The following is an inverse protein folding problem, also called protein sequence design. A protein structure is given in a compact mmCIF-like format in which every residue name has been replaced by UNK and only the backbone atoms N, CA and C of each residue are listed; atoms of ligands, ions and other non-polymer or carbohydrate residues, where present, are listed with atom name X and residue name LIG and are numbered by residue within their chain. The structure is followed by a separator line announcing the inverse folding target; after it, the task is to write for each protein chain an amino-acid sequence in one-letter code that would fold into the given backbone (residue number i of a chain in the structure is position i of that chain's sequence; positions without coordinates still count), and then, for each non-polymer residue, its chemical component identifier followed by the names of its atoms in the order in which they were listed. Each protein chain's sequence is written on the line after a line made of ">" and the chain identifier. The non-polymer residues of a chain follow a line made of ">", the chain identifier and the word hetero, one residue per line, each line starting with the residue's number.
data_IF_834039875574
#
_entry.id   IF_834039875574
#
_cell.length_a   1.000
_cell.length_b   1.000
_cell.length_c   1.000
_cell.angle_alpha   90.00
_cell.angle_beta   90.00
_cell.angle_gamma   90.00
#
_symmetry.space_group_name_H-M   'P 1'
#
loop_
_entity.id
_entity.type
_entity.pdbx_description
1 polymer ?
#
# COMPACT_ATOMS: atom_id res chain seq x y z
N UNK A 1 15.41 -22.06 -0.08
CA UNK A 1 14.05 -22.12 -0.23
C UNK A 1 12.99 -21.15 -0.05
N UNK A 2 13.03 -20.48 1.38
CA UNK A 2 12.07 -19.90 1.75
C UNK A 2 12.18 -18.15 0.81
N UNK A 3 13.71 -17.93 0.80
CA UNK A 3 14.18 -16.78 0.52
C UNK A 3 13.34 -16.67 -1.00
N UNK A 4 13.43 -17.94 -1.69
CA UNK A 4 12.80 -18.07 -3.16
C UNK A 4 11.62 -17.94 -3.23
N UNK A 5 10.94 -18.50 -2.51
CA UNK A 5 9.40 -17.59 -2.24
C UNK A 5 8.96 -16.58 -2.08
N UNK A 6 9.76 -16.42 -1.00
CA UNK A 6 9.65 -14.53 -0.87
C UNK A 6 9.86 -13.68 -1.70
N UNK A 7 10.88 -14.09 -2.71
CA UNK A 7 10.88 -13.37 -4.25
C UNK A 7 10.15 -13.56 -4.94
N UNK A 8 9.71 -14.45 -4.98
CA UNK A 8 8.74 -15.30 -6.24
C UNK A 8 7.60 -14.30 -5.81
N UNK A 9 6.85 -13.93 -4.50
CA UNK A 9 5.60 -12.97 -3.93
C UNK A 9 5.66 -11.79 -4.04
N UNK A 10 7.21 -11.06 -3.85
CA UNK A 10 7.42 -9.89 -3.66
C UNK A 10 7.40 -9.40 -5.89
N UNK A 11 7.74 -10.45 -6.33
CA UNK A 11 8.22 -9.97 -8.18
C UNK A 11 6.61 -9.84 -8.38
N UNK A 12 5.93 -10.78 -8.19
CA UNK A 12 4.56 -11.09 -8.46
C UNK A 12 3.66 -9.79 -8.22
N UNK A 13 3.95 -9.46 -6.60
CA UNK A 13 3.40 -8.07 -6.46
C UNK A 13 3.51 -7.02 -6.75
N UNK A 14 4.75 -6.59 -7.50
CA UNK A 14 5.55 -5.62 -8.07
C UNK A 14 4.84 -5.43 -9.48
N UNK A 15 4.53 -6.55 -10.47
CA UNK A 15 4.08 -6.81 -11.31
C UNK A 15 2.86 -6.32 -11.45
N UNK A 16 2.01 -6.58 -10.48
CA UNK A 16 0.39 -6.13 -10.58
C UNK A 16 0.09 -4.79 -10.03
N UNK A 17 1.40 -4.02 -9.69
CA UNK A 17 1.21 -2.41 -9.72
C UNK A 17 1.31 -1.88 -11.43
N UNK A 18 1.68 -2.55 -12.24
CA UNK A 18 2.00 -1.90 -13.58
C UNK A 18 0.91 -1.41 -14.35
N UNK A 19 -0.59 -1.90 -13.74
CA UNK A 19 -1.39 -1.10 -14.82
C UNK A 19 -1.33 -0.10 -13.92
N UNK A 20 -1.13 0.49 -12.97
CA UNK A 20 -1.47 1.74 -12.03
C UNK A 20 0.20 2.85 -12.27
N UNK A 21 0.87 2.18 -12.63
CA UNK A 21 1.93 3.16 -12.68
C UNK A 21 2.58 3.94 -11.78
N UNK A 22 2.10 2.84 -10.51
CA UNK A 22 2.91 3.26 -9.33
C UNK A 22 3.75 2.44 -8.30
N UNK A 23 4.69 2.64 -7.59
CA UNK A 23 6.04 2.22 -7.25
C UNK A 23 5.17 1.43 -5.46
N UNK A 24 5.95 0.25 -5.21
CA UNK A 24 5.97 0.01 -3.71
C UNK A 24 5.48 0.83 -2.88
N UNK A 25 6.22 2.38 -2.93
CA UNK A 25 5.99 3.55 -1.90
C UNK A 25 4.95 4.48 -2.20
N UNK A 26 4.49 4.09 -3.51
CA UNK A 26 3.57 4.54 -3.48
C UNK A 26 1.93 4.08 -2.95
N UNK A 27 1.87 3.03 -3.30
CA UNK A 27 1.52 1.77 -2.45
C UNK A 27 0.99 2.26 -0.91
N UNK A 28 2.38 2.12 -0.43
CA UNK A 28 2.41 2.23 1.17
C UNK A 28 1.84 3.39 1.85
N UNK A 29 1.82 4.72 0.83
CA UNK A 29 1.25 5.86 1.17
C UNK A 29 -0.41 5.58 1.11
N UNK A 30 -0.89 5.57 -0.04
CA UNK A 30 -2.08 5.12 -0.17
C UNK A 30 -2.86 4.50 0.97
N UNK A 31 -2.57 3.00 1.24
CA UNK A 31 -2.94 2.60 2.88
C UNK A 31 -2.19 2.86 3.70
N UNK A 32 -1.37 3.85 3.78
CA UNK A 32 -1.76 4.89 5.23
C UNK A 32 -3.32 5.57 5.07
N UNK A 33 -2.71 6.72 3.82
CA UNK A 33 -4.25 7.32 4.12
C UNK A 33 -5.61 6.54 4.10
N UNK A 34 -5.35 5.39 3.61
CA UNK A 34 -7.07 4.56 3.68
C UNK A 34 -6.99 4.11 5.01
N UNK A 35 -6.38 3.94 6.22
CA UNK A 35 -6.18 3.23 7.07
C UNK A 35 -6.28 4.56 8.19
N UNK A 36 -5.82 5.49 8.20
CA UNK A 36 -5.94 6.64 9.31
C UNK A 36 -6.77 8.33 8.74
N UNK A 37 -6.86 8.21 7.62
CA UNK A 37 -7.84 9.50 6.83
C UNK A 37 -6.89 10.53 6.03
N UNK A 38 -7.65 11.46 6.49
CA UNK A 38 -6.49 12.74 5.73
C UNK A 38 -5.28 13.16 6.86
N UNK A 39 -4.56 13.09 6.36
CA UNK A 39 -2.99 13.28 7.29
C UNK A 39 -2.01 14.79 7.07
N UNK A 40 -1.74 15.28 7.76
CA UNK A 40 -1.20 16.37 7.73
C UNK A 40 0.26 15.82 6.81
N UNK A 41 1.33 16.23 6.15
CA UNK A 41 2.41 15.83 5.58
C UNK A 41 3.47 15.23 6.15
N UNK A 42 3.66 15.92 7.55
CA UNK A 42 5.08 15.79 8.20
C UNK A 42 4.21 14.42 9.33
N UNK A 43 2.79 14.10 9.40
CA UNK A 43 2.35 12.50 9.81
C UNK A 43 2.36 11.57 8.68
N UNK A 44 2.35 12.01 7.71
CA UNK A 44 2.53 11.02 6.58
C UNK A 44 3.84 10.72 6.48
N UNK A 45 4.78 11.52 6.38
CA UNK A 45 6.35 10.83 6.07
C UNK A 45 6.77 10.19 7.62
N UNK A 46 6.00 10.66 8.94
CA UNK A 46 6.07 9.49 10.31
C UNK A 46 5.67 8.74 10.03
N UNK A 47 4.82 8.09 9.51
CA UNK A 47 4.22 6.95 9.34
C UNK A 47 4.73 6.16 8.05
N UNK A 48 4.96 6.43 7.03
CA UNK A 48 5.83 5.92 6.27
C UNK A 48 7.13 5.53 6.51
N UNK A 49 7.73 6.74 7.69
CA UNK A 49 9.07 6.83 8.02
C UNK A 49 10.04 6.79 7.01
N UNK A 50 10.23 8.06 6.15
CA UNK A 50 10.93 8.69 5.23
C UNK A 50 11.12 9.85 5.83
N UNK A 51 12.25 10.55 4.99
CA UNK A 51 12.10 11.86 5.08
C UNK A 51 10.82 12.86 4.70
N UNK A 52 10.68 14.20 5.11
CA UNK A 52 9.75 15.23 4.23
C UNK A 52 10.06 15.41 3.56
N UNK A 53 11.03 15.22 2.85
CA UNK A 53 11.02 15.80 1.14
C UNK A 53 10.78 14.15 0.08
N UNK A 54 10.57 13.59 0.94
CA UNK A 54 10.46 12.07 -0.05
C UNK A 54 9.13 12.17 -0.02
N UNK A 55 8.26 12.23 1.24
CA UNK A 55 7.08 12.53 1.43
C UNK A 55 6.16 13.35 0.56
N UNK A 56 7.09 14.51 -0.14
CA UNK A 56 6.18 15.41 -0.54
C UNK A 56 6.60 14.90 -1.93
N UNK A 57 7.35 14.20 -2.56
CA UNK A 57 7.98 14.03 -3.38
C UNK A 57 7.12 12.57 -4.17
N UNK A 58 6.54 11.59 -2.84
CA UNK A 58 5.57 10.89 -3.32
C UNK A 58 4.09 11.25 -3.21
N UNK A 59 3.69 12.43 -2.63
CA UNK A 59 2.45 13.09 -2.74
C UNK A 59 1.98 13.71 -3.96
N UNK A 60 2.97 14.61 -4.39
CA UNK A 60 3.79 14.92 -5.95
C UNK A 60 3.09 13.91 -6.76
N UNK A 61 3.78 12.61 -6.79
CA UNK A 61 3.31 11.80 -7.57
C UNK A 61 2.03 11.04 -7.95
N UNK A 62 1.55 11.03 -6.69
CA UNK A 62 0.03 10.52 -6.29
C UNK A 62 -0.81 11.12 -6.79
N UNK A 63 -0.63 12.73 -6.68
CA UNK A 63 -1.70 14.26 -6.87
C UNK A 63 -1.35 13.77 -8.38
N UNK A 64 -0.39 13.91 -9.09
CA UNK A 64 -0.57 14.15 -10.33
C UNK A 64 -0.81 12.54 -10.96
N UNK A 65 -1.44 11.62 -10.70
CA UNK A 65 -2.21 10.72 -11.61
C UNK A 65 -3.38 10.88 -10.46
N UNK A 66 -3.98 11.80 -9.43
CA UNK A 66 -5.52 11.70 -9.24
C UNK A 66 -5.76 10.93 -8.52
N UNK A 67 -4.84 10.44 -7.46
CA UNK A 67 -5.02 9.44 -6.68
C UNK A 67 -5.09 10.07 -5.22
N UNK A 68 -4.40 10.59 -4.84
CA UNK A 68 -4.48 12.07 -3.52
C UNK A 68 -4.76 13.52 -3.81
N UNK A 69 -5.17 14.20 -3.06
CA UNK A 69 -5.31 15.53 -3.16
C UNK A 69 -5.24 15.99 -1.96
N UNK A 70 -4.78 17.56 -1.46
CA UNK A 70 -4.24 18.46 -0.84
C UNK A 70 -5.26 19.02 -0.13
N UNK A 71 -5.49 19.37 0.90
CA UNK A 71 -6.45 20.40 0.59
C UNK A 71 -5.82 21.14 2.58
N UNK A 72 -6.17 22.26 2.98
CA UNK A 72 -5.84 23.44 3.89
C UNK A 72 -6.22 22.47 4.97
N UNK A 73 -5.58 22.64 6.49
CA UNK A 73 -6.34 21.81 7.04
C UNK A 73 -7.02 23.24 8.08
N UNK A 74 -8.53 22.64 8.32
CA UNK A 74 -9.34 23.43 8.66
C UNK A 74 -9.33 24.22 10.18
N UNK A 75 -8.06 23.54 11.08
CA UNK A 75 -7.98 23.56 12.25
C UNK A 75 -6.39 24.85 12.40
N UNK A 76 -5.50 24.88 11.36
CA UNK A 76 -4.64 25.68 10.87
C UNK A 76 -4.53 25.71 9.64
N UNK A 77 -4.57 26.77 9.13
CA UNK A 77 -4.23 27.45 8.04
C UNK A 77 -2.77 27.38 7.30
N UNK A 78 -2.24 26.96 8.07
CA UNK A 78 -0.35 26.80 7.74
C UNK A 78 -0.16 25.53 7.42
N UNK A 79 -1.13 24.13 7.97
CA UNK A 79 -0.85 23.07 7.47
C UNK A 79 -2.06 22.49 6.41
N UNK A 80 -1.09 21.74 5.87
CA UNK A 80 -1.78 21.30 4.35
C UNK A 80 -2.11 19.44 5.09
N UNK A 81 -3.48 18.95 4.54
CA UNK A 81 -3.68 17.43 4.74
C UNK A 81 -3.32 17.21 3.37
N UNK A 82 -3.02 15.71 3.28
CA UNK A 82 -3.15 14.58 2.23
C UNK A 82 -4.59 13.91 2.07
N UNK A 83 -5.44 13.33 1.39
CA UNK A 83 -6.23 12.73 1.79
C UNK A 83 -6.23 11.69 0.23
N UNK A 84 -6.96 10.78 0.32
CA UNK A 84 -7.21 9.64 -1.06
C UNK A 84 -8.72 10.67 -1.52
N UNK A 85 -8.23 10.25 -2.96
CA UNK A 85 -10.01 10.66 -3.47
C UNK A 85 -10.64 9.62 -3.64
N UNK A 86 -11.89 9.55 -4.46
CA UNK A 86 -12.65 8.65 -4.80
C UNK A 86 -12.14 8.06 -5.48
N UNK A 87 -11.57 8.33 -6.42
CA UNK A 87 -10.03 7.44 -7.56
C UNK A 87 -8.87 6.55 -6.90
N UNK A 88 -8.76 7.42 -5.93
CA UNK A 88 -7.25 6.62 -5.32
C UNK A 88 -7.82 5.47 -4.36
N UNK A 89 -9.30 5.56 -3.79
CA UNK A 89 -9.96 4.65 -3.69
C UNK A 89 -10.15 3.15 -4.06
N UNK A 90 -10.66 3.89 -4.89
CA UNK A 90 -10.73 2.95 -6.16
C UNK A 90 -9.78 2.58 -6.65
N UNK A 91 -8.56 2.63 -6.97
CA UNK A 91 -7.06 2.61 -7.08
C UNK A 91 -6.62 0.99 -6.21
N UNK A 92 -6.78 1.89 -5.28
CA UNK A 92 -6.47 0.67 -3.90
C UNK A 92 -7.05 -0.38 -3.91
N UNK A 93 -8.49 -0.68 -3.93
CA UNK A 93 -9.35 -1.65 -4.05
C UNK A 93 -9.06 -2.43 -4.96
N UNK A 94 -8.93 -1.91 -6.42
CA UNK A 94 -8.68 -2.93 -7.58
C UNK A 94 -7.03 -3.49 -7.37
N UNK A 95 -6.64 -3.05 -6.78
CA UNK A 95 -4.93 -3.59 -6.42
C UNK A 95 -5.01 -4.31 -5.19
N UNK A 96 -5.85 -3.99 -4.13
CA UNK A 96 -6.24 -5.51 -3.13
C UNK A 96 -6.90 -6.29 -3.69
N UNK A 97 -7.25 -6.10 -5.06
CA UNK A 97 -8.60 -7.07 -5.19
C UNK A 97 -7.22 -8.00 -5.91
N UNK A 98 -6.38 -7.51 -7.09
CA UNK A 98 -5.32 -7.80 -7.55
C UNK A 98 -4.55 -9.12 -7.16
N UNK A 99 -3.38 -8.69 -5.79
CA UNK A 99 -2.83 -9.16 -5.25
C UNK A 99 -3.61 -10.51 -3.92
N UNK A 100 -4.59 -10.23 -3.80
CA UNK A 100 -5.31 -11.33 -3.50
C UNK A 100 -5.55 -12.72 -4.21
N UNK A 101 -5.95 -12.46 -5.38
CA UNK A 101 -6.02 -12.97 -6.45
C UNK A 101 -3.98 -13.99 -6.61
N UNK A 102 -3.60 -13.18 -6.83
CA UNK A 102 -1.90 -13.80 -7.52
C UNK A 102 -1.91 -14.52 -6.02
N UNK A 103 -1.61 -14.33 -4.33
CA UNK A 103 -1.70 -14.92 -3.53
C UNK A 103 -2.78 -16.29 -3.68
N UNK A 104 -3.77 -16.23 -3.93
CA UNK A 104 -5.22 -17.44 -3.96
C UNK A 104 -3.91 -18.21 -4.72
N UNK A 105 -3.95 -17.73 -6.11
CA UNK A 105 -3.12 -18.61 -7.19
C UNK A 105 -1.87 -19.72 -6.51
N UNK A 106 -1.08 -18.97 -5.95
CA UNK A 106 0.45 -19.51 -5.62
C UNK A 106 -0.07 -20.53 -3.94
N UNK A 107 -0.90 -20.03 -3.32
CA UNK A 107 -1.09 -20.51 -2.67
C UNK A 107 -2.83 -22.08 -2.70
N UNK A 108 -2.88 -21.82 -3.73
CA UNK A 108 -4.07 -22.85 -4.22
C UNK A 108 -2.77 -24.38 -4.82
N UNK A 109 -2.27 -24.35 -4.81
CA UNK A 109 -0.95 -25.40 -5.22
C UNK A 109 -1.20 -26.20 -4.13
N UNK A 110 -1.53 -25.87 -2.44
CA UNK A 110 -1.11 -26.76 -1.49
C UNK A 110 -2.60 -27.07 -1.18
N UNK A 111 -2.62 -28.09 -0.55
CA UNK A 111 -4.00 -28.42 0.23
C UNK A 111 -4.72 -27.73 1.10
N UNK A 112 -6.20 -28.30 1.17
CA UNK A 112 -6.45 -27.01 2.51
C UNK A 112 -5.96 -27.26 3.44
N UNK A 113 -5.44 -28.34 4.02
CA UNK A 113 -4.81 -28.84 5.00
C UNK A 113 -3.28 -27.99 5.11
N UNK A 114 -2.40 -27.93 4.18
CA UNK A 114 -1.41 -27.35 4.12
C UNK A 114 -1.41 -26.07 4.24
N UNK A 115 -2.50 -25.45 3.97
CA UNK A 115 -2.88 -24.02 3.72
C UNK A 115 -3.02 -23.65 5.17
N UNK A 116 -4.12 -24.31 5.77
CA UNK A 116 -4.12 -24.08 7.04
C UNK A 116 -3.08 -24.01 7.45
N UNK A 117 -2.34 -25.29 7.94
CA UNK A 117 -1.23 -25.54 8.65
C UNK A 117 0.57 -24.36 8.27
N UNK A 118 0.01 -23.39 7.04
CA UNK A 118 1.35 -22.42 6.78
C UNK A 118 1.13 -21.58 7.38
N UNK A 119 -0.53 -21.07 7.27
CA UNK A 119 -1.09 -20.33 8.07
C UNK A 119 -0.75 -20.17 9.84
N UNK A 120 -0.97 -20.90 10.43
CA UNK A 120 -0.83 -21.29 11.63
C UNK A 120 0.72 -20.87 12.04
N UNK A 121 1.52 -22.01 11.05
CA UNK A 121 3.08 -21.54 11.31
C UNK A 121 3.03 -19.83 11.14
N UNK A 122 2.70 -19.21 10.25
CA UNK A 122 3.56 -17.93 10.12
C UNK A 122 3.06 -16.91 10.98
N UNK A 123 1.95 -17.44 11.72
CA UNK A 123 1.39 -16.43 12.54
C UNK A 123 1.94 -16.61 14.20
N UNK A 124 3.10 -17.69 13.98
CA UNK A 124 4.30 -17.72 15.72
C UNK A 124 4.91 -17.09 15.00
N UNK A 125 5.24 -16.59 14.02
CA UNK A 125 6.92 -15.33 13.26
C UNK A 125 5.90 -13.87 13.47
N UNK A 126 4.63 -14.19 13.39
CA UNK A 126 4.00 -12.18 13.43
C UNK A 126 4.40 -11.99 14.73
N UNK A 127 4.61 -10.88 14.91
CA UNK A 127 4.66 -9.89 16.09
C UNK A 127 3.81 -8.80 16.13
#
# INVERSE_FOLDING_TARGET
>A
MFWAVARQLREASQETLAPWDITPGHLRALRVLSRHGPLRLSRLSDQLRIAPRSATEVTDALESRGLVERQPDLTDRRATLVQLTEHGRSVLDAIRAARGSEAERLFSQLSLADQADLARILRQLRR
#
